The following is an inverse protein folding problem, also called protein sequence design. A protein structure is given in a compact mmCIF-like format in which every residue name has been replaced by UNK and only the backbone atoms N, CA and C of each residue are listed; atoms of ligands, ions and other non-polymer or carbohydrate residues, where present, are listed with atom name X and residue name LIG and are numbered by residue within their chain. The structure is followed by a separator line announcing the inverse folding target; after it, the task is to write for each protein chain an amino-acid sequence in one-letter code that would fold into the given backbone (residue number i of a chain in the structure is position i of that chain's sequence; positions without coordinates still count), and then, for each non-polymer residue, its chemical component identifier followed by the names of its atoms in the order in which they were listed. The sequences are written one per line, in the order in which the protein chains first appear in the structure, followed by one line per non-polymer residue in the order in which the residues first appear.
data_IF_503428123972
#
_entry.id   IF_503428123972
#
_cell.length_a   1.000
_cell.length_b   1.000
_cell.length_c   1.000
_cell.angle_alpha   90.00
_cell.angle_beta   90.00
_cell.angle_gamma   90.00
#
_symmetry.space_group_name_H-M   'P 1'
#
loop_
_entity.id
_entity.type
_entity.pdbx_description
1 polymer ?
#
# COMPACT_ATOMS: atom_id res chain seq x y z
N UNK A 1 27.92 53.29 2.58
CA UNK A 1 28.48 54.21 1.91
C UNK A 1 26.89 54.72 0.96
N UNK A 2 26.75 56.08 1.00
CA UNK A 2 26.03 57.29 0.59
C UNK A 2 25.86 57.07 -0.83
N UNK A 3 24.86 57.30 -1.21
CA UNK A 3 24.59 58.33 -2.32
C UNK A 3 23.36 58.91 -2.33
N UNK A 4 22.56 60.06 -2.11
CA UNK A 4 21.81 60.30 -2.15
C UNK A 4 21.16 61.67 -3.76
N UNK A 5 20.45 62.45 -3.67
CA UNK A 5 19.16 62.01 -4.72
C UNK A 5 19.38 63.17 -5.57
N UNK A 6 18.12 63.49 -6.78
CA UNK A 6 17.67 64.55 -7.48
C UNK A 6 15.83 64.41 -6.88
N UNK A 7 15.08 65.14 -6.86
CA UNK A 7 13.66 65.54 -6.53
C UNK A 7 13.77 66.43 -7.86
N UNK A 8 12.38 66.73 -8.09
CA UNK A 8 11.20 67.55 -8.88
C UNK A 8 10.07 66.87 -9.12
N UNK A 9 8.79 67.02 -8.24
CA UNK A 9 8.16 68.81 -8.57
C UNK A 9 6.76 68.75 -9.76
N UNK A 10 5.91 68.33 -9.44
CA UNK A 10 4.61 68.87 -9.89
C UNK A 10 3.29 68.66 -8.45
N UNK A 11 2.72 69.25 -8.44
CA UNK A 11 1.09 69.28 -8.11
C UNK A 11 -0.08 69.22 -8.83
N UNK A 12 -1.05 67.98 -8.64
CA UNK A 12 -2.81 67.82 -9.08
C UNK A 12 -3.00 67.50 -8.35
N UNK A 13 -4.29 67.95 -8.24
CA UNK A 13 -5.15 67.31 -6.94
C UNK A 13 -6.10 66.21 -8.14
N UNK A 14 -6.75 65.13 -6.26
CA UNK A 14 -7.80 64.61 -6.10
C UNK A 14 -8.99 64.29 -7.36
N UNK A 15 -8.54 62.44 -7.65
CA UNK A 15 -10.23 61.92 -7.62
C UNK A 15 -10.02 60.50 -7.31
N UNK A 16 -11.03 59.81 -6.76
CA UNK A 16 -10.67 58.22 -6.46
C UNK A 16 -11.15 57.34 -7.97
N UNK A 17 -10.73 55.99 -7.72
CA UNK A 17 -11.12 54.95 -8.30
C UNK A 17 -10.36 53.94 -8.02
N UNK A 18 -10.62 52.79 -7.54
CA UNK A 18 -9.70 51.53 -7.28
C UNK A 18 -9.71 51.28 -8.86
N UNK A 19 -8.70 50.55 -9.50
CA UNK A 19 -8.60 49.62 -10.39
C UNK A 19 -7.40 49.29 -10.58
N UNK A 20 -6.96 47.99 -10.13
CA UNK A 20 -6.15 46.88 -11.35
C UNK A 20 -4.40 47.40 -11.40
N UNK A 21 -4.14 45.80 -11.38
CA UNK A 21 -2.75 45.44 -12.02
C UNK A 21 -1.32 45.90 -11.76
N UNK A 22 -0.43 44.60 -11.00
CA UNK A 22 0.51 44.60 -11.44
C UNK A 22 0.88 43.21 -10.00
N UNK A 23 0.60 41.96 -10.88
CA UNK A 23 1.67 40.85 -11.09
C UNK A 23 3.05 40.57 -11.00
N UNK A 24 2.93 39.82 -10.49
CA UNK A 24 4.07 38.31 -10.29
C UNK A 24 4.56 38.09 -8.84
N UNK A 25 4.30 36.71 -8.40
CA UNK A 25 5.35 35.56 -8.23
C UNK A 25 4.14 34.45 -7.83
N UNK A 26 4.20 33.28 -8.65
CA UNK A 26 4.42 32.01 -8.27
C UNK A 26 4.40 31.04 -9.17
N UNK A 27 4.99 30.62 -10.01
CA UNK A 27 4.97 29.42 -11.08
C UNK A 27 4.28 28.46 -9.77
N UNK A 28 3.53 27.78 -9.99
CA UNK A 28 2.82 26.46 -9.67
C UNK A 28 3.42 25.95 -10.43
N UNK A 29 4.46 25.33 -10.01
CA UNK A 29 4.74 23.57 -9.95
C UNK A 29 4.00 22.84 -9.49
N UNK A 30 2.64 22.86 -10.25
CA UNK A 30 1.92 21.72 -10.16
C UNK A 30 2.32 20.34 -10.82
N UNK A 31 2.93 19.51 -10.19
CA UNK A 31 3.65 18.24 -10.25
C UNK A 31 2.08 17.78 -11.46
N UNK A 32 1.58 17.47 -12.16
CA UNK A 32 0.63 17.00 -12.87
C UNK A 32 0.58 15.86 -12.05
N UNK A 33 -0.36 15.59 -10.69
CA UNK A 33 -0.17 14.26 -10.19
C UNK A 33 -1.68 13.73 -11.17
N UNK A 34 -0.70 12.49 -11.91
CA UNK A 34 -0.89 11.22 -12.94
C UNK A 34 -2.08 10.79 -12.28
N UNK A 35 -2.68 10.71 -11.44
CA UNK A 35 -3.45 9.56 -10.64
C UNK A 35 -4.67 10.15 -11.31
N UNK A 36 -5.44 9.16 -11.97
CA UNK A 36 -7.20 9.07 -12.43
C UNK A 36 -7.85 9.13 -11.20
N UNK A 37 -8.53 10.26 -10.97
CA UNK A 37 -9.38 11.12 -9.93
C UNK A 37 -10.44 9.81 -9.69
N UNK A 38 -10.36 9.25 -7.88
CA UNK A 38 -11.55 8.64 -7.62
C UNK A 38 -13.21 8.92 -7.56
N UNK A 39 -13.71 8.13 -8.25
CA UNK A 39 -14.99 8.79 -8.17
C UNK A 39 -15.23 8.97 -6.50
N UNK A 40 -16.52 10.48 -6.93
CA UNK A 40 -17.49 10.57 -5.66
C UNK A 40 -18.18 8.77 -5.61
N UNK A 41 -18.03 8.86 -4.00
CA UNK A 41 -18.78 7.57 -3.40
C UNK A 41 -19.99 7.34 -3.62
N UNK A 42 -19.95 5.96 -4.46
CA UNK A 42 -20.74 5.18 -5.66
C UNK A 42 -21.66 3.89 -4.70
N UNK A 43 -22.99 3.93 -4.83
CA UNK A 43 -23.65 2.27 -4.07
C UNK A 43 -23.61 1.85 -5.26
N UNK A 44 -22.85 1.88 -6.21
CA UNK A 44 -23.15 0.92 -7.72
C UNK A 44 -23.06 -0.05 -6.78
N UNK A 45 -23.38 -1.46 -7.41
CA UNK A 45 -23.49 -2.98 -7.04
C UNK A 45 -22.12 -2.88 -8.25
N UNK A 46 -21.08 -3.86 -7.57
CA UNK A 46 -19.93 -4.07 -8.51
C UNK A 46 -19.74 -5.72 -8.64
N UNK A 47 -20.41 -6.52 -7.76
CA UNK A 47 -20.27 -7.96 -7.42
C UNK A 47 -20.96 -8.22 -6.39
N UNK A 48 -20.91 -9.38 -5.78
CA UNK A 48 -21.34 -10.38 -4.53
C UNK A 48 -19.88 -11.09 -3.80
N UNK A 49 -19.68 -11.08 -2.93
CA UNK A 49 -19.03 -12.43 -1.89
C UNK A 49 -20.13 -13.38 -1.59
N UNK A 50 -19.19 -14.66 -1.28
CA UNK A 50 -20.33 -15.87 -0.74
C UNK A 50 -19.66 -15.71 0.62
N UNK A 51 -18.57 -15.41 0.97
CA UNK A 51 -18.59 -15.20 2.71
C UNK A 51 -18.00 -13.66 2.68
N UNK A 52 -18.36 -13.61 4.26
CA UNK A 52 -17.67 -12.39 4.78
C UNK A 52 -16.17 -12.08 4.76
N UNK A 53 -16.18 -10.74 4.75
CA UNK A 53 -14.44 -9.77 4.37
C UNK A 53 -14.36 -8.95 5.83
N UNK A 54 -13.84 -10.02 6.15
CA UNK A 54 -12.99 -9.04 7.49
C UNK A 54 -12.18 -7.80 7.96
N UNK A 55 -12.08 -6.86 7.72
CA UNK A 55 -11.34 -6.09 7.73
C UNK A 55 -10.48 -5.43 9.27
N UNK A 56 -10.78 -6.16 10.07
CA UNK A 56 -10.57 -5.74 11.72
C UNK A 56 -9.24 -5.67 11.65
N UNK A 57 -8.10 -4.90 12.41
CA UNK A 57 -6.47 -4.96 12.56
C UNK A 57 -6.06 -6.41 12.88
N UNK A 58 -6.76 -7.07 13.87
CA UNK A 58 -6.54 -7.87 14.25
C UNK A 58 -6.87 -9.67 13.38
N UNK A 59 -7.31 -9.52 12.34
CA UNK A 59 -7.73 -9.94 11.47
C UNK A 59 -6.60 -9.92 10.41
N UNK A 60 -6.44 -8.56 9.58
CA UNK A 60 -5.43 -8.39 8.28
C UNK A 60 -4.21 -8.30 9.05
N UNK A 61 -3.80 -7.82 9.96
CA UNK A 61 -2.51 -8.03 10.79
C UNK A 61 -2.00 -8.61 11.48
N UNK A 62 -2.80 -9.47 12.26
CA UNK A 62 -2.35 -10.75 12.56
C UNK A 62 -2.13 -12.54 12.13
N UNK A 63 -2.36 -13.00 11.34
CA UNK A 63 -2.41 -13.77 10.16
C UNK A 63 -2.55 -14.00 8.79
N UNK A 64 -2.86 -14.84 8.15
CA UNK A 64 -4.11 -14.90 6.74
C UNK A 64 -4.97 -14.61 6.99
N UNK A 65 -5.45 -13.56 6.22
CA UNK A 65 -7.27 -13.07 5.72
C UNK A 65 -7.45 -13.45 4.78
N UNK A 66 -8.60 -13.84 5.17
CA UNK A 66 -9.55 -14.03 3.77
C UNK A 66 -9.83 -12.60 2.93
N UNK A 67 -10.11 -11.12 3.71
CA UNK A 67 -9.60 -10.33 2.57
C UNK A 67 -8.75 -9.89 2.34
N UNK A 68 -7.49 -10.09 3.24
CA UNK A 68 -6.10 -10.29 2.67
C UNK A 68 -5.70 -11.06 1.18
N UNK A 69 -6.15 -12.53 1.27
CA UNK A 69 -6.18 -13.33 -0.14
C UNK A 69 -6.66 -12.13 -1.00
N UNK A 70 -7.75 -12.11 -1.15
CA UNK A 70 -8.97 -11.07 -2.01
C UNK A 70 -8.36 -10.28 -2.50
N UNK A 71 -7.93 -8.98 -1.64
CA UNK A 71 -6.85 -8.02 -2.03
C UNK A 71 -5.47 -8.38 -2.99
N UNK A 72 -4.61 -9.06 -2.75
CA UNK A 72 -3.50 -9.31 -3.07
C UNK A 72 -3.99 -10.10 -4.35
N UNK A 73 -5.00 -11.22 -4.05
CA UNK A 73 -5.53 -11.68 -5.68
C UNK A 73 -5.69 -10.92 -6.70
N UNK A 74 -6.64 -9.92 -6.17
CA UNK A 74 -7.72 -8.86 -7.34
C UNK A 74 -6.34 -8.06 -7.99
N UNK A 75 -5.27 -8.00 -6.60
CA UNK A 75 -4.33 -6.90 -7.00
C UNK A 75 -3.52 -7.40 -8.90
N UNK A 76 -2.83 -8.81 -8.62
CA UNK A 76 -2.60 -10.03 -9.12
C UNK A 76 -2.88 -9.69 -10.46
N UNK A 77 -4.46 -10.21 -10.55
CA UNK A 77 -5.55 -10.61 -11.32
C UNK A 77 -5.24 -9.19 -12.74
N UNK A 78 -5.48 -8.07 -12.03
CA UNK A 78 -5.22 -6.90 -12.92
C UNK A 78 -4.13 -6.93 -13.60
N UNK A 79 -3.12 -7.02 -13.21
CA UNK A 79 -1.54 -6.95 -13.12
C UNK A 79 -1.53 -7.26 -14.57
N UNK A 80 -1.94 -9.14 -14.07
CA UNK A 80 -1.85 -9.54 -15.32
C UNK A 80 -2.57 -9.39 -16.34
N UNK A 81 -3.36 -8.76 -16.05
CA UNK A 81 -4.32 -8.64 -17.27
C UNK A 81 -3.71 -7.45 -18.14
N UNK A 82 -3.50 -6.81 -17.34
CA UNK A 82 -2.45 -5.45 -18.13
C UNK A 82 -1.15 -5.99 -18.77
N UNK A 83 -0.93 -7.58 -19.01
CA UNK A 83 0.38 -7.46 -19.47
C UNK A 83 1.07 -7.53 -18.83
N UNK A 84 1.18 -7.35 -17.56
CA UNK A 84 2.84 -7.13 -16.95
C UNK A 84 2.87 -8.77 -15.92
N UNK A 85 4.08 -9.20 -16.35
CA UNK A 85 4.39 -9.90 -15.60
C UNK A 85 5.08 -10.04 -14.28
N UNK A 86 4.71 -10.89 -13.09
CA UNK A 86 4.86 -10.97 -11.63
C UNK A 86 5.09 -12.19 -11.02
N UNK A 87 5.80 -12.38 -10.38
CA UNK A 87 5.91 -13.77 -9.29
C UNK A 87 4.76 -13.57 -8.42
N UNK A 88 4.50 -13.10 -8.03
CA UNK A 88 3.41 -12.63 -6.67
C UNK A 88 3.10 -10.79 -6.29
N UNK A 89 2.22 -11.07 -5.62
CA UNK A 89 1.98 -9.46 -4.78
C UNK A 89 1.74 -10.12 -3.26
N UNK A 90 2.35 -8.33 -2.85
CA UNK A 90 2.32 -8.61 -1.50
C UNK A 90 1.93 -7.29 -1.17
N UNK A 91 0.80 -7.59 0.36
CA UNK A 91 0.38 -5.86 0.38
C UNK A 91 0.09 -5.96 1.96
N UNK A 92 0.78 -4.98 2.87
CA UNK A 92 0.30 -4.98 4.22
C UNK A 92 -1.34 -4.51 4.79
N UNK A 93 -1.74 -5.32 5.97
CA UNK A 93 -2.58 -5.20 6.43
C UNK A 93 -2.56 -3.77 7.10
N UNK A 94 -2.13 -3.01 6.63
CA UNK A 94 -1.68 -1.19 7.02
C UNK A 94 -3.20 -0.65 6.10
N UNK A 95 -2.58 -1.32 4.71
CA UNK A 95 -3.43 -0.69 3.09
C UNK A 95 -5.23 -1.23 3.63
N UNK A 96 -5.54 -2.45 4.41
CA UNK A 96 -6.20 -2.56 4.41
C UNK A 96 -7.70 -2.16 5.55
N UNK A 97 -8.23 -1.33 5.29
CA UNK A 97 -9.24 -0.46 5.98
C UNK A 97 -11.07 -0.93 6.39
N UNK A 98 -11.53 0.21 6.70
CA UNK A 98 -13.21 0.15 6.37
C UNK A 98 -13.80 1.13 7.00
N UNK A 99 -14.73 1.73 6.32
CA UNK A 99 -15.63 2.84 7.20
C UNK A 99 -16.18 2.37 8.05
N UNK A 100 -16.39 2.56 9.27
CA UNK A 100 -16.84 2.42 10.67
C UNK A 100 -18.18 2.55 10.01
N UNK A 101 -18.54 3.82 9.55
CA UNK A 101 -19.81 4.21 9.57
C UNK A 101 -21.37 3.30 8.94
N UNK A 102 -20.14 2.45 8.01
CA UNK A 102 -21.19 1.68 6.71
C UNK A 102 -20.89 -0.05 7.48
N UNK A 103 -19.80 -0.14 8.32
CA UNK A 103 -19.30 -1.55 8.85
C UNK A 103 -19.06 -1.33 10.01
N UNK A 104 -19.94 -0.89 11.16
CA UNK A 104 -19.95 -0.53 12.67
C UNK A 104 -18.88 -1.60 13.09
N UNK A 105 -19.33 -3.13 12.50
CA UNK A 105 -18.29 -4.20 13.11
C UNK A 105 -17.15 -4.22 12.11
N UNK A 106 -16.58 -3.65 11.34
CA UNK A 106 -15.39 -3.93 10.61
C UNK A 106 -15.38 -4.96 9.54
N UNK A 107 -16.95 -5.95 9.33
CA UNK A 107 -17.15 -7.09 8.40
C UNK A 107 -17.92 -6.34 7.48
N UNK A 108 -17.27 -6.94 6.30
CA UNK A 108 -18.04 -6.88 4.96
C UNK A 108 -18.76 -8.28 4.79
N UNK A 109 -20.59 -8.21 4.75
CA UNK A 109 -21.09 -9.51 4.79
C UNK A 109 -20.99 -9.97 4.05
N UNK A 110 -21.41 -11.43 4.07
CA UNK A 110 -22.02 -12.22 2.48
C UNK A 110 -23.25 -11.52 2.11
N UNK A 111 -23.32 -11.28 0.44
CA UNK A 111 -23.98 -10.32 -0.24
C UNK A 111 -23.06 -9.74 -1.29
N UNK A 112 -24.09 -8.32 -1.35
CA UNK A 112 -23.32 -7.18 -2.49
C UNK A 112 -22.35 -6.84 -2.51
N UNK A 113 -21.45 -6.47 -3.00
CA UNK A 113 -20.04 -5.38 -2.77
C UNK A 113 -20.25 -4.40 -3.93
N UNK A 114 -20.64 -3.05 -3.20
CA UNK A 114 -20.47 -1.90 -4.18
C UNK A 114 -18.96 -1.22 -4.55
N UNK A 115 -18.89 -0.06 -5.71
CA UNK A 115 -17.68 0.39 -5.89
C UNK A 115 -17.13 1.01 -4.50
N UNK A 116 -18.10 2.09 -3.51
CA UNK A 116 -17.48 2.25 -2.03
C UNK A 116 -16.94 1.47 -1.39
N UNK A 117 -17.29 0.09 -1.23
CA UNK A 117 -16.23 -1.17 -0.43
C UNK A 117 -15.06 -1.23 -1.03
N UNK A 118 -14.68 -1.19 -2.29
CA UNK A 118 -13.32 -1.27 -2.36
C UNK A 118 -13.10 0.11 -2.57
N UNK A 119 -12.93 1.23 -2.47
CA UNK A 119 -12.42 2.18 -1.90
C UNK A 119 -12.56 2.64 -0.25
N UNK A 120 -13.13 2.19 0.37
CA UNK A 120 -13.16 1.85 1.84
C UNK A 120 -12.22 1.17 2.51
N UNK A 121 -12.14 -0.36 1.19
CA UNK A 121 -11.22 -1.31 1.74
C UNK A 121 -9.70 -0.82 1.47
N UNK A 122 -9.37 -0.04 0.22
CA UNK A 122 -8.15 0.84 -0.02
C UNK A 122 -8.03 1.77 -0.31
N UNK A 123 -8.36 2.81 0.86
CA UNK A 123 -8.73 4.30 0.85
C UNK A 123 -7.60 4.90 0.54
N UNK A 124 -6.48 4.76 0.61
CA UNK A 124 -5.44 5.50 0.09
C UNK A 124 -4.98 5.35 -1.09
N UNK A 125 -4.98 6.28 -2.12
CA UNK A 125 -4.72 6.17 -3.37
C UNK A 125 -3.06 5.56 -3.63
N UNK A 126 -2.38 4.64 -3.34
CA UNK A 126 -1.40 4.01 -3.89
C UNK A 126 -1.33 3.11 -4.57
N UNK A 127 -0.93 3.50 -5.27
CA UNK A 127 -0.19 3.09 -6.89
C UNK A 127 1.15 1.50 -6.40
N UNK A 128 0.73 0.72 -7.56
CA UNK A 128 1.30 0.07 -7.61
C UNK A 128 2.87 0.08 -8.17
N UNK A 129 4.09 -0.88 -7.57
CA UNK A 129 5.41 -0.85 -8.02
C UNK A 129 5.95 -2.14 -8.13
N UNK A 130 6.42 -2.69 -9.31
CA UNK A 130 6.57 -3.95 -9.42
C UNK A 130 8.57 -3.92 -9.21
N UNK A 131 8.84 -4.27 -8.08
CA UNK A 131 10.22 -4.46 -7.57
C UNK A 131 10.89 -5.79 -7.88
N UNK A 132 11.81 -5.22 -9.19
CA UNK A 132 13.09 -6.88 -8.97
C UNK A 132 13.79 -6.82 -7.37
N UNK A 133 13.32 -7.60 -7.03
CA UNK A 133 13.60 -8.10 -5.72
C UNK A 133 14.86 -9.17 -5.24
N UNK A 134 15.42 -9.16 -5.00
CA UNK A 134 16.57 -10.53 -4.40
C UNK A 134 15.92 -11.31 -2.95
N UNK A 135 16.02 -12.68 -3.39
CA UNK A 135 15.72 -13.66 -2.58
C UNK A 135 15.67 -13.43 -0.82
N UNK A 136 17.19 -12.95 -0.95
CA UNK A 136 17.26 -12.11 0.47
C UNK A 136 17.13 -10.80 1.15
N UNK A 137 16.43 -9.68 -0.03
CA UNK A 137 15.81 -8.42 0.33
C UNK A 137 14.35 -8.78 0.87
N UNK A 138 13.79 -10.52 -0.16
CA UNK A 138 12.33 -10.41 -0.04
C UNK A 138 12.23 -11.12 1.62
N UNK A 139 13.29 -11.52 2.20
CA UNK A 139 13.17 -12.63 3.11
C UNK A 139 13.32 -11.47 4.22
N UNK A 140 14.15 -10.15 4.03
CA UNK A 140 14.54 -8.88 5.17
C UNK A 140 12.77 -8.67 5.32
N UNK A 141 12.35 -8.47 4.01
CA UNK A 141 10.89 -7.80 3.74
C UNK A 141 9.97 -8.48 4.49
N UNK A 142 9.74 -9.81 4.86
CA UNK A 142 8.90 -10.41 5.59
C UNK A 142 9.01 -10.43 6.95
N UNK A 143 10.41 -10.63 7.20
CA UNK A 143 10.94 -10.83 9.10
C UNK A 143 10.59 -8.84 8.90
N UNK A 144 10.89 -8.16 8.38
CA UNK A 144 9.82 -6.87 9.15
C UNK A 144 8.44 -6.81 9.48
N UNK A 145 7.45 -7.64 8.42
CA UNK A 145 6.40 -7.58 8.54
C UNK A 145 5.92 -8.77 9.71
N UNK A 146 6.94 -9.26 9.78
CA UNK A 146 6.09 -10.04 10.89
C UNK A 146 7.00 -10.35 12.21
N UNK A 147 8.18 -9.20 12.52
CA UNK A 147 8.40 -8.49 14.24
C UNK A 147 7.59 -8.30 14.52
N UNK A 148 6.10 -7.86 14.92
CA UNK A 148 5.24 -7.84 16.07
C UNK A 148 3.81 -8.23 15.17
N UNK A 149 3.95 -9.71 15.24
CA UNK A 149 2.40 -10.44 14.92
C UNK A 149 1.81 -10.61 16.20
N UNK A 150 0.66 -9.67 16.43
CA UNK A 150 -0.02 -9.35 17.42
C UNK A 150 -0.17 -10.94 18.39
N UNK A 151 -0.09 -11.53 19.72
CA UNK A 151 -0.74 -12.48 19.92
C UNK A 151 -2.81 -12.64 19.63
N UNK A 152 -3.10 -13.45 19.31
CA UNK A 152 -4.39 -13.31 19.52
C UNK A 152 -5.38 -12.37 20.49
N UNK A 153 -5.86 -11.46 20.75
CA UNK A 153 -6.45 -10.63 21.62
C UNK A 153 -5.58 -9.38 22.00
N UNK A 154 -4.50 -9.13 21.57
CA UNK A 154 -4.17 -7.68 21.28
C UNK A 154 -4.12 -6.45 20.05
N UNK A 155 -4.69 -5.58 20.83
CA UNK A 155 -5.35 -4.24 19.67
C UNK A 155 -3.98 -3.86 18.92
N UNK A 156 -2.92 -4.19 19.04
CA UNK A 156 -1.41 -3.42 18.79
C UNK A 156 -0.79 -4.23 17.55
N UNK A 157 -1.35 -4.91 16.50
CA UNK A 157 -1.06 -5.21 15.25
C UNK A 157 -0.32 -4.49 14.58
N UNK A 158 0.88 -4.36 14.35
CA UNK A 158 1.48 -3.55 13.19
C UNK A 158 0.86 -3.15 11.80
N UNK A 159 0.80 -2.17 11.22
CA UNK A 159 0.36 -2.19 9.51
C UNK A 159 1.21 -2.92 8.69
N UNK A 160 2.47 -3.13 9.00
CA UNK A 160 3.39 -3.77 8.32
C UNK A 160 3.21 -5.31 8.28
N UNK A 161 2.58 -5.84 8.66
CA UNK A 161 2.07 -7.63 8.57
C UNK A 161 1.62 -7.49 7.27
N UNK A 162 1.88 -8.64 6.35
CA UNK A 162 1.90 -8.98 5.16
C UNK A 162 1.02 -9.85 4.62
N UNK A 163 0.06 -9.25 4.22
CA UNK A 163 -1.19 -10.63 3.19
C UNK A 163 0.21 -11.10 1.66
N UNK A 164 -0.45 -11.53 1.63
CA UNK A 164 -0.43 -12.45 0.26
C UNK A 164 -0.60 -12.92 -0.90
N UNK A 165 -0.46 -13.38 -2.22
CA UNK A 165 -1.14 -13.67 -3.73
C UNK A 165 -1.53 -15.15 -3.24
N UNK A 166 -2.22 -15.72 -4.14
CA UNK A 166 -2.19 -17.02 -3.90
C UNK A 166 -1.09 -17.91 -4.27
N UNK A 167 0.00 -17.07 -4.72
CA UNK A 167 1.30 -17.58 -5.43
C UNK A 167 2.51 -18.12 -4.20
N UNK A 168 2.26 -17.10 -3.06
CA UNK A 168 3.36 -17.29 -2.17
C UNK A 168 2.99 -18.50 -0.91
N UNK A 169 3.58 -18.78 -0.29
CA UNK A 169 3.55 -19.70 0.86
C UNK A 169 4.11 -19.18 1.81
N UNK A 170 3.86 -19.16 3.14
CA UNK A 170 4.95 -18.37 4.15
C UNK A 170 4.76 -19.44 5.23
N UNK A 171 6.28 -19.58 6.06
CA UNK A 171 6.08 -20.43 7.16
C UNK A 171 7.00 -19.57 8.41
N UNK A 172 6.46 -18.98 9.09
CA UNK A 172 6.65 -18.04 10.24
C UNK A 172 6.98 -18.79 11.96
N UNK A 173 7.97 -19.09 12.46
CA UNK A 173 8.25 -18.97 13.39
C UNK A 173 7.91 -17.57 14.63
N UNK A 174 7.11 -18.06 15.47
CA UNK A 174 7.53 -16.28 16.27
C UNK A 174 8.25 -16.55 17.42
N UNK A 175 8.47 -17.98 17.58
CA UNK A 175 9.19 -17.97 19.13
C UNK A 175 11.13 -17.77 19.11
N UNK A 176 11.69 -17.69 17.51
CA UNK A 176 12.39 -16.84 17.00
C UNK A 176 12.46 -15.42 17.06
N UNK A 177 14.21 -14.89 16.97
CA UNK A 177 14.37 -13.63 17.42
C UNK A 177 13.78 -12.37 16.31
N UNK A 178 12.97 -11.90 16.36
CA UNK A 178 12.90 -10.61 15.67
C UNK A 178 13.49 -9.92 14.86
N UNK A 179 13.46 -9.35 13.65
CA UNK A 179 13.84 -7.75 13.57
C UNK A 179 13.54 -6.74 13.98
N UNK A 180 14.55 -6.06 14.29
CA UNK A 180 14.67 -4.88 15.01
C UNK A 180 14.83 -3.61 14.07
N UNK A 181 13.80 -2.81 13.75
CA UNK A 181 14.65 -1.69 13.39
C UNK A 181 14.35 -0.40 14.12
N UNK A 182 15.44 0.68 14.07
CA UNK A 182 15.64 2.42 14.48
C UNK A 182 14.63 2.49 14.06
N UNK A 183 13.39 3.19 14.67
CA UNK A 183 12.33 3.95 14.15
C UNK A 183 12.59 5.72 14.93
N UNK A 184 13.81 5.86 15.43
CA UNK A 184 13.67 6.99 16.49
C UNK A 184 14.71 8.34 15.25
N UNK A 185 14.96 7.74 14.43
CA UNK A 185 16.04 8.36 13.42
C UNK A 185 15.13 9.31 11.95
N UNK A 186 15.27 10.32 11.49
CA UNK A 186 14.56 10.48 10.22
C UNK A 186 14.91 9.36 9.11
N UNK A 187 15.73 8.52 8.87
CA UNK A 187 15.88 7.26 8.42
C UNK A 187 16.00 5.96 9.15
N UNK A 188 14.75 5.11 9.03
CA UNK A 188 14.77 3.97 9.61
C UNK A 188 16.09 2.79 8.75
N UNK A 189 16.83 2.01 10.20
CA UNK A 189 17.36 1.57 9.70
C UNK A 189 17.34 -0.18 10.24
N UNK A 190 18.05 -1.26 9.95
CA UNK A 190 17.43 -2.39 10.75
C UNK A 190 18.59 -2.89 11.38
N UNK A 191 18.91 -2.68 12.58
CA UNK A 191 19.54 -2.82 14.33
C UNK A 191 19.83 -4.47 14.38
N UNK A 192 19.34 -5.31 13.67
CA UNK A 192 19.36 -6.65 13.65
C UNK A 192 17.96 -7.29 12.74
N UNK A 193 18.34 -7.95 11.89
CA UNK A 193 17.84 -9.02 11.11
C UNK A 193 17.09 -9.81 11.89
N UNK A 194 15.59 -10.28 11.24
CA UNK A 194 15.45 -11.18 12.08
C UNK A 194 15.80 -12.91 11.73
N UNK A 195 15.02 -13.91 12.54
CA UNK A 195 14.55 -15.04 12.11
C UNK A 195 14.09 -16.04 12.32
N UNK A 196 12.46 -15.03 12.18
CA UNK A 196 11.24 -15.71 12.48
C UNK A 196 10.76 -16.27 10.85
N UNK A 197 11.56 -16.01 9.77
CA UNK A 197 10.75 -16.23 8.54
C UNK A 197 11.77 -17.68 7.93
N UNK A 198 11.02 -18.91 8.29
CA UNK A 198 11.53 -20.24 8.39
C UNK A 198 11.96 -20.94 6.36
N UNK A 199 10.62 -20.23 5.55
CA UNK A 199 10.68 -20.42 4.27
C UNK A 199 9.68 -19.61 3.64
N UNK A 200 10.07 -19.19 2.43
CA UNK A 200 8.99 -18.83 1.54
C UNK A 200 9.25 -19.46 0.39
N UNK A 201 7.91 -19.39 -0.24
CA UNK A 201 7.71 -20.73 -1.66
C UNK A 201 7.34 -19.28 -2.65
N UNK A 202 7.76 -19.68 -3.67
CA UNK A 202 7.06 -19.24 -5.26
C UNK A 202 6.64 -19.72 -6.09
N UNK A 203 5.30 -20.35 -6.19
CA UNK A 203 4.61 -21.59 -7.29
C UNK A 203 5.16 -22.96 -6.36
N UNK A 204 5.51 -22.72 -4.95
CA UNK A 204 5.68 -23.64 -3.90
C UNK A 204 7.05 -24.09 -4.28
N UNK A 205 7.60 -23.64 -5.03
CA UNK A 205 9.32 -23.45 -4.85
C UNK A 205 9.81 -22.53 -3.80
N UNK A 206 10.99 -23.63 -3.15
CA UNK A 206 11.83 -22.30 -2.40
C UNK A 206 12.27 -21.12 -2.74
N UNK A 207 12.67 -20.27 -2.43
CA UNK A 207 13.34 -18.44 -2.74
C UNK A 207 14.68 -19.33 -2.91
N UNK A 208 15.55 -18.89 -3.84
CA UNK A 208 17.39 -18.47 -3.66
C UNK A 208 17.26 -17.01 -2.87
N UNK A 209 17.92 -17.30 -2.13
CA UNK A 209 18.18 -15.90 -1.51
C UNK A 209 19.32 -15.19 -2.82
N UNK A 210 19.68 -15.46 -3.50
CA UNK A 210 20.94 -14.56 -4.97
C UNK A 210 19.62 -14.86 -6.06
N UNK A 211 18.39 -15.23 -6.23
CA UNK A 211 17.77 -15.13 -7.40
C UNK A 211 17.05 -13.71 -7.28
N UNK A 212 16.70 -13.15 -8.37
CA UNK A 212 15.86 -12.00 -8.60
C UNK A 212 14.05 -12.54 -8.74
N UNK A 213 13.29 -11.84 -8.13
CA UNK A 213 11.89 -12.08 -8.05
C UNK A 213 11.27 -10.67 -8.75
N UNK A 214 10.17 -10.67 -9.25
CA UNK A 214 9.33 -9.46 -9.62
C UNK A 214 7.96 -9.51 -8.46
N UNK A 215 7.96 -8.72 -7.63
CA UNK A 215 6.95 -8.83 -6.71
C UNK A 215 6.50 -7.38 -7.01
N UNK A 216 4.96 -7.81 -6.64
CA UNK A 216 4.24 -6.48 -6.58
C UNK A 216 4.30 -5.69 -5.61
N UNK A 217 4.67 -4.37 -4.67
CA UNK A 217 4.22 -4.07 -3.27
C UNK A 217 2.99 -2.54 -3.95
N UNK A 218 2.73 -2.22 -2.77
CA UNK A 218 2.11 -0.80 -2.78
C UNK A 218 3.14 0.40 -2.99
N UNK A 219 3.29 1.60 -3.29
CA UNK A 219 3.99 2.59 -3.77
C UNK A 219 4.76 2.64 -2.11
N UNK A 220 3.91 3.02 -1.08
CA UNK A 220 3.72 2.87 -0.08
C UNK A 220 5.19 2.54 0.85
N UNK A 221 5.27 0.89 0.51
CA UNK A 221 5.85 -0.21 1.50
C UNK A 221 7.33 0.01 -0.04
N UNK A 222 6.83 -0.11 -0.84
CA UNK A 222 7.91 -0.18 -1.79
C UNK A 222 9.37 1.06 -1.73
N UNK A 223 8.58 2.01 -1.18
CA UNK A 223 9.57 3.48 -0.90
C UNK A 223 10.11 3.27 0.38
N UNK A 224 9.63 2.57 1.55
CA UNK A 224 9.91 2.03 2.79
C UNK A 224 9.11 2.74 3.85
N UNK A 225 7.99 2.83 3.39
CA UNK A 225 6.63 2.76 4.26
C UNK A 225 7.06 1.81 5.58
N UNK A 226 6.10 1.88 6.61
CA UNK A 226 5.92 1.22 7.79
C UNK A 226 7.30 0.50 7.96
N UNK A 227 8.15 1.19 7.89
CA UNK A 227 9.98 0.64 7.67
C UNK A 227 10.17 -0.38 7.14
N UNK A 228 10.20 -0.40 6.31
CA UNK A 228 10.46 -1.50 5.26
C UNK A 228 11.70 -1.30 4.46
N UNK A 229 12.80 -1.04 5.60
CA UNK A 229 14.18 -0.10 5.39
C UNK A 229 14.75 -1.27 4.31
N UNK A 230 14.79 -2.59 4.09
CA UNK A 230 15.56 -3.53 2.82
C UNK A 230 14.33 -2.88 1.40
N UNK A 231 13.10 -2.88 1.73
CA UNK A 231 12.40 -2.16 0.38
C UNK A 231 12.66 -1.03 -0.06
N UNK A 232 13.04 -0.05 0.72
CA UNK A 232 13.15 1.27 0.82
C UNK A 232 14.45 1.71 0.20
N UNK A 233 15.75 0.30 0.58
CA UNK A 233 16.89 0.94 0.04
C UNK A 233 17.00 0.21 -1.58
N UNK A 234 16.42 -0.55 -2.00
CA UNK A 234 16.20 -0.73 -3.53
C UNK A 234 16.12 0.21 -4.43
N UNK A 235 17.10 0.67 -5.14
CA UNK A 235 16.97 1.52 -6.09
C UNK A 235 16.48 1.65 -7.22
N UNK A 236 15.78 2.54 -7.57
CA UNK A 236 14.74 3.42 -8.67
C UNK A 236 15.10 2.20 -9.86
N UNK A 237 16.23 2.15 -10.28
CA UNK A 237 16.47 1.41 -11.52
C UNK A 237 15.60 0.02 -11.65
N UNK A 238 15.52 -0.47 -10.15
CA UNK A 238 15.01 -1.98 -10.11
C UNK A 238 13.57 -1.80 -9.48
N UNK A 239 12.85 -0.82 -10.01
CA UNK A 239 11.27 -0.33 -9.43
C UNK A 239 10.53 0.10 -10.84
N UNK A 240 9.66 -0.47 -11.21
CA UNK A 240 8.61 0.13 -12.02
C UNK A 240 7.23 0.64 -11.45
N UNK A 241 7.09 1.85 -11.68
CA UNK A 241 5.55 2.07 -10.97
C UNK A 241 4.94 2.05 -11.93
N UNK A 242 3.20 1.62 -11.85
CA UNK A 242 2.40 1.34 -12.76
C UNK A 242 1.58 2.61 -12.79
N UNK A 243 1.87 3.21 -12.00
CA UNK A 243 0.73 4.17 -11.44
C UNK A 243 -0.53 4.44 -11.50
N UNK A 244 -1.07 3.25 -11.16
CA UNK A 244 -2.40 2.50 -10.73
C UNK A 244 -2.64 2.20 -9.44
N UNK A 245 -4.02 3.13 -9.17
CA UNK A 245 -4.71 2.93 -8.08
C UNK A 245 -5.20 1.61 -7.96
N UNK A 246 -4.49 1.09 -6.53
CA UNK A 246 -4.80 -0.30 -6.06
C UNK A 246 -6.08 -0.62 -5.89
N UNK A 247 -7.26 0.20 -5.50
CA UNK A 247 -8.51 0.11 -5.08
C UNK A 247 -8.98 -0.53 -6.67
N UNK A 248 -8.74 0.36 -7.59
CA UNK A 248 -9.34 -0.07 -8.77
C UNK A 248 -9.19 -1.63 -9.19
N UNK A 249 -7.90 -2.28 -9.15
CA UNK A 249 -7.57 -3.63 -9.31
C UNK A 249 -8.76 -4.46 -8.43
N UNK A 250 -8.78 -3.72 -7.02
CA UNK A 250 -9.91 -4.86 -6.21
C UNK A 250 -11.26 -4.89 -7.40
N UNK A 251 -11.88 -3.53 -7.08
CA UNK A 251 -13.50 -3.33 -7.85
C UNK A 251 -13.20 -4.00 -9.64
N UNK A 252 -11.90 -4.02 -10.27
CA UNK A 252 -12.24 -4.36 -11.62
C UNK A 252 -12.10 -6.22 -11.48
N UNK A 253 -11.29 -6.85 -10.62
CA UNK A 253 -11.54 -8.31 -10.37
C UNK A 253 -12.66 -8.70 -9.61
N UNK A 254 -13.63 -7.90 -8.84
CA UNK A 254 -15.18 -7.96 -8.10
C UNK A 254 -15.93 -8.15 -9.60
N UNK A 255 -15.91 -6.86 -10.20
CA UNK A 255 -16.85 -6.52 -11.37
C UNK A 255 -16.72 -7.75 -12.83
N UNK A 256 -14.75 -8.22 -12.62
CA UNK A 256 -14.85 -9.28 -13.47
C UNK A 256 -15.38 -10.75 -13.47
N UNK A 257 -15.32 -11.01 -12.24
CA UNK A 257 -15.81 -12.58 -11.30
C UNK A 257 -17.27 -12.23 -11.31
N UNK A 258 -18.32 -11.16 -11.40
CA UNK A 258 -19.47 -11.32 -10.68
C UNK A 258 -19.43 -11.77 -9.47
N UNK A 259 -18.85 -13.24 -8.63
CA UNK A 259 -19.13 -13.04 -7.71
C UNK A 259 -17.51 -13.38 -6.77
N UNK A 260 -17.10 -13.29 -5.69
CA UNK A 260 -16.03 -13.79 -5.26
C UNK A 260 -16.05 -15.00 -4.25
N UNK A 261 -15.14 -15.66 -3.79
CA UNK A 261 -15.07 -16.64 -2.36
C UNK A 261 -13.79 -16.92 -1.88
N UNK A 262 -13.22 -15.59 -1.27
CA UNK A 262 -11.87 -15.78 -1.07
C UNK A 262 -12.05 -16.50 0.06
N UNK A 263 -10.65 -17.66 0.31
CA UNK A 263 -10.76 -18.40 1.76
C UNK A 263 -9.47 -18.27 1.72
N UNK A 264 -8.97 -19.02 3.31
CA UNK A 264 -7.81 -19.15 3.89
C UNK A 264 -7.37 -20.75 3.23
N UNK A 265 -6.09 -20.01 2.56
CA UNK A 265 -5.22 -21.49 1.93
C UNK A 265 -3.94 -21.95 2.22
N UNK A 266 -3.54 -21.59 3.51
CA UNK A 266 -2.73 -21.38 4.60
C UNK A 266 -1.39 -21.33 3.59
N UNK A 267 -1.58 -19.83 3.25
CA UNK A 267 -0.33 -18.58 2.60
C UNK A 267 0.04 -17.78 3.32
N UNK A 268 -0.12 -18.70 4.58
CA UNK A 268 0.82 -17.83 5.92
C UNK A 268 0.50 -18.62 6.99
N UNK A 269 1.49 -19.49 6.98
CA UNK A 269 1.57 -20.56 8.72
C UNK A 269 2.40 -20.08 9.20
N UNK A 270 2.09 -19.87 10.85
CA UNK A 270 2.20 -18.76 11.80
C UNK A 270 2.44 -20.03 13.06
N UNK A 271 3.63 -20.26 13.53
CA UNK A 271 3.88 -21.39 14.54
C UNK A 271 4.60 -21.04 15.90
#
# INVERSE_FOLDING_TARGET
MMCYPQTLGENVKNISVFMSFFLLLALLGCSADNTVPRPEFSSKVIGFTNVPLDARKPIVRGGEAVLGNLVSDAILFDTLNKGELVDGVISNGGNIRFDSNRHPDGIYPAGELTEDDAFEILPFANTGIIVDITGAELKSTFERGVNNVPVIGDDLGSGAFLQVSKNFVIVVDTSRPAQIVDQLSDTSSIISEGERIQSILIDGIEINPEATYKILFSNFIANGGDSFVALGNIPDPRKKDLGEDLAFALKNYITSLGTVNPQIENRIIIN
#
